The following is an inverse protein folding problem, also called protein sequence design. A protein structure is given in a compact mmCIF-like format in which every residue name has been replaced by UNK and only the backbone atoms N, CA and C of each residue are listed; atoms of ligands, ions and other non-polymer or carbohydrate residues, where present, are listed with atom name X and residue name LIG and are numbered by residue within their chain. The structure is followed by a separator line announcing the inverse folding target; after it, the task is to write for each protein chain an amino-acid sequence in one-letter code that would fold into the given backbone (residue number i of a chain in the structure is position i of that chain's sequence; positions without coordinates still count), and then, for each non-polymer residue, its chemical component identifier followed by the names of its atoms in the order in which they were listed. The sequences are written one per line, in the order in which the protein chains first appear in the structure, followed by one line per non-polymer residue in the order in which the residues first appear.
data_IF_285634251274
#
_entry.id   IF_285634251274
#
_cell.length_a   1.000
_cell.length_b   1.000
_cell.length_c   1.000
_cell.angle_alpha   90.00
_cell.angle_beta   90.00
_cell.angle_gamma   90.00
#
_symmetry.space_group_name_H-M   'P 1'
#
loop_
_entity.id
_entity.type
_entity.pdbx_description
1 polymer ?
#
# COMPACT_ATOMS: atom_id res chain seq x y z
N UNK A 1 -5.80 -21.64 -15.71
CA UNK A 1 -5.94 -21.91 -14.31
C UNK A 1 -6.18 -20.51 -13.84
N UNK A 2 -7.37 -20.97 -12.96
CA UNK A 2 -7.72 -19.80 -11.91
C UNK A 2 -6.61 -19.66 -10.72
N UNK A 3 -5.94 -18.79 -11.12
CA UNK A 3 -4.57 -18.79 -9.56
C UNK A 3 -5.65 -18.32 -7.99
N UNK A 4 -6.25 -19.32 -7.23
CA UNK A 4 -6.32 -18.65 -6.33
C UNK A 4 -5.97 -17.24 -5.59
N UNK A 5 -6.56 -16.01 -6.08
CA UNK A 5 -6.32 -14.78 -5.57
C UNK A 5 -6.00 -14.69 -3.89
N UNK A 6 -4.98 -14.83 -3.47
CA UNK A 6 -4.88 -14.80 -2.01
C UNK A 6 -4.26 -13.43 -1.39
N UNK A 7 -5.36 -12.48 -0.56
CA UNK A 7 -5.03 -11.19 -0.01
C UNK A 7 -4.03 -11.36 1.25
N UNK A 8 -3.32 -10.73 1.52
CA UNK A 8 -2.42 -11.01 2.86
C UNK A 8 -3.39 -10.38 4.13
N UNK A 9 -4.47 -9.50 3.65
CA UNK A 9 -5.61 -8.93 4.74
C UNK A 9 -6.57 -8.74 4.09
N UNK A 10 -7.36 -8.27 5.19
CA UNK A 10 -9.27 -8.48 4.70
C UNK A 10 -9.54 -6.67 3.25
N UNK A 11 -9.93 -7.11 2.55
CA UNK A 11 -9.90 -6.12 1.37
C UNK A 11 -11.01 -5.34 2.03
N UNK A 12 -12.04 -5.27 2.56
CA UNK A 12 -13.52 -4.46 2.88
C UNK A 12 -13.06 -4.01 4.14
N UNK A 13 -11.99 -4.48 5.19
CA UNK A 13 -11.84 -3.85 6.51
C UNK A 13 -10.23 -3.47 6.56
N UNK A 14 -10.01 -2.31 6.96
CA UNK A 14 -8.54 -2.03 6.92
C UNK A 14 -8.52 -1.42 8.56
N UNK A 15 -8.35 -2.07 9.25
CA UNK A 15 -7.71 -1.86 10.85
C UNK A 15 -6.65 -1.52 11.00
N UNK A 16 -6.31 -0.24 12.12
CA UNK A 16 -4.87 -0.44 11.73
C UNK A 16 -3.51 -1.54 12.00
N UNK A 17 -4.28 -2.40 13.12
CA UNK A 17 -3.68 -3.56 13.26
C UNK A 17 -3.36 -4.70 12.42
N UNK A 18 -4.24 -4.69 11.14
CA UNK A 18 -4.28 -5.76 9.88
C UNK A 18 -2.60 -5.40 9.96
N UNK A 19 -2.16 -6.83 9.86
CA UNK A 19 -0.74 -6.99 8.87
C UNK A 19 -1.08 -7.22 7.34
N UNK A 20 -0.16 -7.46 6.92
CA UNK A 20 -0.15 -7.65 4.93
C UNK A 20 -0.28 -6.30 4.14
N UNK A 21 0.14 -5.64 4.62
CA UNK A 21 0.48 -4.07 3.85
C UNK A 21 1.38 -3.62 3.32
N UNK A 22 1.66 -3.23 2.45
CA UNK A 22 2.77 -2.22 2.06
C UNK A 22 2.59 -0.92 2.06
N UNK A 23 3.68 -0.18 1.30
CA UNK A 23 3.30 1.22 0.97
C UNK A 23 3.16 0.67 -0.92
N UNK A 24 2.03 1.14 -1.50
CA UNK A 24 2.17 1.64 -2.93
C UNK A 24 1.75 3.36 -3.50
N UNK A 25 2.71 3.53 -4.30
CA UNK A 25 3.13 4.30 -4.99
C UNK A 25 2.51 5.14 -6.26
N UNK A 26 1.68 5.84 -6.42
CA UNK A 26 1.47 6.40 -8.33
C UNK A 26 1.83 7.58 -8.06
N UNK A 27 2.60 8.12 -9.68
CA UNK A 27 2.33 9.31 -9.86
C UNK A 27 1.46 10.41 -9.91
N UNK A 28 0.75 11.44 -10.24
CA UNK A 28 -0.02 12.47 -10.69
C UNK A 28 -0.28 12.51 -11.93
N UNK A 29 0.84 12.88 -12.79
CA UNK A 29 0.96 13.17 -14.21
C UNK A 29 1.31 11.92 -14.83
N UNK A 30 1.96 10.75 -14.12
CA UNK A 30 2.58 9.71 -15.10
C UNK A 30 1.69 8.55 -15.16
N UNK A 31 1.53 7.51 -15.65
CA UNK A 31 0.89 6.45 -15.95
C UNK A 31 1.92 5.21 -14.86
N UNK A 32 3.19 5.78 -14.38
CA UNK A 32 3.40 4.89 -13.62
C UNK A 32 3.41 4.73 -12.15
N UNK A 33 3.48 3.67 -11.69
CA UNK A 33 3.14 3.08 -10.24
C UNK A 33 3.74 1.79 -9.77
N UNK A 34 4.30 1.67 -8.54
CA UNK A 34 4.78 1.20 -7.75
C UNK A 34 4.57 0.52 -6.16
N UNK A 35 5.06 -0.20 -5.60
CA UNK A 35 5.17 -0.60 -4.08
C UNK A 35 6.23 -0.29 -3.33
N UNK A 36 6.25 -0.06 -2.53
CA UNK A 36 7.23 0.19 -1.60
C UNK A 36 7.69 -1.58 -0.65
N UNK A 37 8.59 -2.11 -1.22
CA UNK A 37 8.83 -3.76 -0.50
C UNK A 37 9.25 -3.59 1.16
N UNK A 38 8.05 -4.77 1.60
CA UNK A 38 8.15 -4.23 3.69
C UNK A 38 6.84 -4.39 3.79
N UNK A 39 6.19 -5.63 4.21
CA UNK A 39 5.29 -5.88 4.95
C UNK A 39 5.17 -5.10 6.55
N UNK A 40 3.73 -4.49 6.42
CA UNK A 40 3.89 -3.97 7.98
C UNK A 40 1.99 -3.77 8.13
N UNK A 41 1.90 -3.25 8.93
CA UNK A 41 0.31 -2.88 9.35
C UNK A 41 0.27 -1.73 8.60
N UNK A 42 -1.41 -2.09 8.20
CA UNK A 42 -2.30 -0.53 7.97
C UNK A 42 -2.03 0.45 8.21
N UNK A 43 -1.65 0.54 9.93
CA UNK A 43 -1.69 1.74 10.66
C UNK A 43 -0.45 2.22 10.37
N UNK A 44 0.55 1.61 10.28
CA UNK A 44 2.24 1.40 9.58
C UNK A 44 2.43 2.46 8.18
N UNK A 45 1.90 1.82 7.63
CA UNK A 45 1.95 2.21 6.13
C UNK A 45 0.96 3.21 5.81
N UNK A 46 -0.45 3.97 6.61
CA UNK A 46 -0.93 5.47 6.64
C UNK A 46 0.32 6.14 7.09
N UNK A 47 0.87 5.88 8.36
CA UNK A 47 2.10 6.95 8.62
C UNK A 47 2.83 7.08 7.64
N UNK A 48 3.44 6.07 7.35
CA UNK A 48 5.22 6.27 6.53
C UNK A 48 4.12 6.81 5.18
N UNK A 49 3.34 6.57 4.53
CA UNK A 49 2.39 6.95 3.25
C UNK A 49 2.24 8.83 3.53
N UNK A 50 2.06 8.92 4.46
CA UNK A 50 1.51 10.77 5.16
C UNK A 50 3.14 11.20 5.00
N UNK A 51 3.82 10.68 5.65
CA UNK A 51 5.80 11.15 5.82
C UNK A 51 6.18 11.19 3.92
N UNK A 52 5.95 9.93 2.79
CA UNK A 52 6.27 10.09 2.06
C UNK A 52 5.37 10.95 1.12
N UNK A 53 4.18 11.36 0.99
CA UNK A 53 3.54 12.57 0.81
C UNK A 53 4.00 14.02 1.07
N UNK A 54 4.47 14.00 2.13
CA UNK A 54 5.02 15.17 2.42
C UNK A 54 6.57 15.62 1.80
N UNK A 55 7.38 14.90 1.26
CA UNK A 55 8.65 14.53 0.54
C UNK A 55 8.67 14.39 -1.32
N UNK A 56 7.58 13.84 -1.50
CA UNK A 56 7.59 13.81 -3.11
C UNK A 56 6.18 14.11 -3.01
N UNK A 57 5.57 15.42 -3.33
CA UNK A 57 4.71 15.97 -3.64
C UNK A 57 3.94 15.19 -5.08
N UNK A 58 4.77 14.92 -5.99
CA UNK A 58 4.41 14.42 -7.36
C UNK A 58 4.11 12.64 -7.74
N UNK A 59 4.21 12.56 -6.21
CA UNK A 59 3.61 11.20 -6.17
C UNK A 59 2.03 11.31 -5.27
N UNK A 60 1.49 10.10 -5.14
CA UNK A 60 0.37 9.34 -4.09
C UNK A 60 0.82 8.03 -3.76
N UNK A 61 1.09 8.23 -2.05
CA UNK A 61 1.75 7.17 -1.59
C UNK A 61 -0.17 7.09 -0.96
N UNK A 62 -0.05 5.53 -1.10
CA UNK A 62 -1.61 4.53 0.15
C UNK A 62 -1.02 3.59 0.65
N UNK A 63 -1.51 3.05 1.45
CA UNK A 63 -1.99 1.45 2.23
C UNK A 63 -2.01 0.41 0.91
N UNK A 64 -1.28 -0.78 0.69
CA UNK A 64 -1.79 -1.15 -0.32
C UNK A 64 -1.42 -2.71 0.14
N UNK A 65 -2.79 -3.32 -0.36
CA UNK A 65 -2.34 -4.71 0.31
C UNK A 65 -1.60 -5.59 -0.37
N UNK A 66 -1.01 -6.49 0.29
CA UNK A 66 0.09 -7.78 0.09
C UNK A 66 -0.91 -8.75 -1.02
N UNK A 67 -0.32 -8.73 -1.83
CA UNK A 67 -1.39 -10.06 -3.06
C UNK A 67 0.25 -11.03 -2.89
N UNK A 68 -0.37 -12.72 -2.41
CA UNK A 68 0.34 -13.46 -2.62
C UNK A 68 -0.42 -14.56 -3.95
#
# INVERSE_FOLDING_TARGET
MAGTYTLKADPLLHRNEDTGYCIGWRYKYKFEKGALDGEMTYGEAKKKAAELQAKEPDKVFFPEIIRE
#
